data_IF_389074304025
#
_entry.id   IF_389074304025
#
_cell.length_a   1.000
_cell.length_b   1.000
_cell.length_c   1.000
_cell.angle_alpha   90.00
_cell.angle_beta   90.00
_cell.angle_gamma   90.00
#
_symmetry.space_group_name_H-M   'P 1'
#
loop_
_entity.id
_entity.type
_entity.pdbx_description
1 polymer ?
#
# COMPACT_ATOMS: atom_id res chain seq x y z
N UNK A 1 -20.96 27.79 2.63
CA UNK A 1 -19.69 27.61 3.13
C UNK A 1 -20.43 26.66 3.72
N UNK A 2 -20.11 24.93 3.77
CA UNK A 2 -19.60 23.87 4.86
C UNK A 2 -18.73 23.21 4.54
N UNK A 3 -17.61 22.99 4.97
CA UNK A 3 -15.95 22.63 4.73
C UNK A 3 -16.57 21.34 5.70
N UNK A 4 -17.14 20.16 5.28
CA UNK A 4 -17.02 19.15 6.62
C UNK A 4 -15.44 18.59 6.01
N UNK A 5 -14.44 18.66 6.91
CA UNK A 5 -13.75 18.05 7.68
C UNK A 5 -14.15 16.21 6.84
N UNK A 6 -13.23 15.64 5.97
CA UNK A 6 -13.46 14.20 5.98
C UNK A 6 -12.09 13.68 6.58
N UNK A 7 -12.25 13.98 7.77
CA UNK A 7 -11.05 12.29 8.83
C UNK A 7 -11.05 11.49 7.79
N UNK A 8 -9.90 10.65 7.31
CA UNK A 8 -9.94 9.10 6.81
C UNK A 8 -9.55 8.22 8.94
N UNK A 9 -10.44 8.79 9.31
CA UNK A 9 -10.75 7.54 10.16
C UNK A 9 -10.38 5.98 9.47
N UNK A 10 -9.34 5.41 9.46
CA UNK A 10 -8.36 4.55 9.56
C UNK A 10 -9.00 2.91 10.15
N UNK A 11 -10.21 2.81 10.23
CA UNK A 11 -11.34 1.92 11.02
C UNK A 11 -12.57 1.57 10.13
N UNK A 12 -12.26 0.41 8.86
CA UNK A 12 -12.63 -0.40 8.56
C UNK A 12 -12.30 -0.57 6.92
N UNK A 13 -11.43 -1.94 6.84
CA UNK A 13 -10.83 -2.63 5.73
C UNK A 13 -10.53 -1.58 4.65
N UNK A 14 -9.44 -1.10 4.83
CA UNK A 14 -8.57 -0.17 3.81
C UNK A 14 -8.55 -0.75 2.47
N UNK A 15 -9.60 -0.68 1.88
CA UNK A 15 -9.53 -0.76 0.19
C UNK A 15 -9.32 0.52 -0.32
N UNK A 16 -8.38 0.15 -1.30
CA UNK A 16 -7.38 1.53 -2.57
C UNK A 16 -7.88 1.36 -3.56
N UNK A 17 -8.60 1.77 -4.48
CA UNK A 17 -8.47 2.08 -6.04
C UNK A 17 -6.87 2.98 -6.26
N UNK A 18 -5.98 1.69 -7.36
CA UNK A 18 -5.07 2.11 -7.67
C UNK A 18 -5.32 2.38 -8.68
N UNK A 19 -5.62 3.83 -9.59
CA UNK A 19 -5.53 4.11 -10.83
C UNK A 19 -3.87 4.25 -11.43
N UNK A 20 -3.65 3.00 -12.17
CA UNK A 20 -2.68 2.75 -13.27
C UNK A 20 -2.35 4.07 -14.34
N UNK A 21 -1.30 4.56 -14.89
CA UNK A 21 -0.99 4.99 -16.03
C UNK A 21 -1.55 4.95 -17.32
N UNK A 22 -2.23 3.29 -17.53
CA UNK A 22 -2.94 2.81 -18.62
C UNK A 22 -4.47 3.73 -18.32
N UNK A 23 -4.83 3.82 -17.42
CA UNK A 23 -6.33 4.30 -17.02
C UNK A 23 -7.18 2.81 -16.76
N UNK A 24 -6.18 2.49 -15.67
CA UNK A 24 -6.70 0.82 -15.38
C UNK A 24 -6.84 1.34 -14.15
N UNK A 25 -8.25 0.49 -13.12
CA UNK A 25 -8.67 1.29 -11.85
C UNK A 25 -8.54 -0.28 -11.76
N UNK A 26 -7.67 -0.80 -10.17
CA UNK A 26 -7.73 -1.83 -9.40
C UNK A 26 -8.02 -1.69 -8.03
N UNK A 27 -8.84 -2.22 -7.46
CA UNK A 27 -9.83 -2.40 -6.02
C UNK A 27 -8.69 -3.15 -5.36
N UNK A 28 -7.64 -2.90 -4.28
CA UNK A 28 -6.73 -3.56 -3.68
C UNK A 28 -6.73 -3.36 -2.13
N UNK A 29 -7.14 -4.71 -1.53
CA UNK A 29 -7.21 -4.44 -0.28
C UNK A 29 -5.70 -4.29 0.44
N UNK A 30 -6.04 -3.00 1.45
CA UNK A 30 -4.55 -3.27 2.19
C UNK A 30 -4.24 -4.07 2.83
N UNK A 31 -3.30 -5.02 3.01
CA UNK A 31 -3.32 -6.80 3.61
C UNK A 31 -2.31 -5.74 5.41
N UNK A 32 -1.31 -4.22 5.13
CA UNK A 32 -1.01 -3.67 5.82
C UNK A 32 0.39 -3.07 5.63
N UNK A 33 0.67 -2.14 6.65
CA UNK A 33 2.00 -1.48 6.37
C UNK A 33 2.97 -1.62 7.15
N UNK A 34 4.34 -1.38 6.91
CA UNK A 34 5.46 -2.13 7.69
C UNK A 34 6.55 -1.43 7.64
N UNK A 35 7.23 -1.17 8.13
CA UNK A 35 8.65 -0.19 7.99
C UNK A 35 9.79 -1.55 7.80
N UNK A 36 10.98 -0.92 6.87
CA UNK A 36 11.89 -1.48 6.56
C UNK A 36 13.15 -0.82 5.97
N UNK A 37 14.61 -1.22 6.59
CA UNK A 37 15.36 -0.20 6.24
C UNK A 37 15.38 1.35 6.13
N UNK A 38 14.15 1.62 7.20
CA UNK A 38 14.25 3.20 7.29
C UNK A 38 13.20 3.48 6.03
N UNK A 39 12.69 2.87 5.30
CA UNK A 39 11.38 3.41 4.89
C UNK A 39 9.64 2.33 4.58
N UNK A 40 8.99 3.20 4.78
CA UNK A 40 8.16 2.79 4.40
C UNK A 40 7.47 1.66 3.40
N UNK A 41 6.67 0.35 3.73
CA UNK A 41 6.44 0.10 2.82
C UNK A 41 4.70 -0.45 3.02
N UNK A 42 3.58 -0.65 1.75
CA UNK A 42 2.35 -1.47 1.97
C UNK A 42 2.12 -2.26 0.95
N UNK A 43 1.57 -3.49 1.55
CA UNK A 43 1.13 -4.93 1.17
C UNK A 43 -0.44 -4.59 0.54
N UNK A 44 -0.75 -4.84 -0.87
CA UNK A 44 -1.60 -4.92 -1.27
C UNK A 44 -2.54 -5.71 -1.89
N UNK A 45 -3.30 -6.60 -1.70
CA UNK A 45 -3.61 -7.77 -2.45
C UNK A 45 -4.95 -7.22 -3.64
N UNK A 46 -4.85 -7.17 -5.08
CA UNK A 46 -5.09 -6.89 -5.88
C UNK A 46 -7.31 -7.67 -6.08
N UNK A 47 -7.55 -7.11 -5.85
CA UNK A 47 -9.11 -7.71 -6.55
C UNK A 47 -9.18 -8.49 -7.82
N UNK A 48 -8.56 -8.73 -8.47
CA UNK A 48 -8.30 -9.46 -9.56
C UNK A 48 -8.75 -10.88 -10.00
N UNK A 49 -8.67 -11.41 -8.96
CA UNK A 49 -8.86 -13.25 -9.16
C UNK A 49 -7.27 -13.74 -9.17
N UNK A 50 -6.40 -12.77 -8.78
CA UNK A 50 -4.76 -12.80 -8.66
C UNK A 50 -4.67 -12.98 -6.96
N UNK A 51 -3.63 -14.14 -6.86
CA UNK A 51 -3.53 -14.60 -5.38
C UNK A 51 -2.12 -13.67 -5.31
N UNK A 52 -1.87 -12.44 -6.02
CA UNK A 52 -0.52 -12.00 -6.25
C UNK A 52 -0.77 -10.39 -4.98
N UNK A 53 0.58 -10.59 -4.94
CA UNK A 53 0.70 -9.29 -3.32
C UNK A 53 1.57 -8.09 -4.36
N UNK A 54 0.87 -6.78 -4.26
CA UNK A 54 1.77 -5.59 -4.85
C UNK A 54 2.37 -4.89 -3.28
N UNK A 55 3.54 -4.64 -3.27
CA UNK A 55 4.18 -4.14 -2.35
C UNK A 55 4.56 -2.72 -3.10
N UNK A 56 4.72 -1.99 -2.15
CA UNK A 56 4.64 -0.78 -3.06
C UNK A 56 5.23 0.29 -1.40
N UNK A 57 6.94 1.22 -1.75
CA UNK A 57 6.95 2.31 -0.82
C UNK A 57 5.25 2.89 -0.09
N UNK A 58 5.42 3.28 0.46
CA UNK A 58 4.57 3.99 1.31
C UNK A 58 5.39 5.11 1.67
N UNK A 59 4.43 5.86 1.49
CA UNK A 59 5.27 7.79 1.61
C UNK A 59 4.58 8.91 1.87
N UNK A 60 4.16 9.30 3.42
CA UNK A 60 3.42 10.27 3.71
C UNK A 60 4.20 11.68 2.90
N UNK A 61 3.32 12.20 2.24
CA UNK A 61 3.38 13.70 1.50
C UNK A 61 2.72 14.33 2.16
N UNK A 62 1.63 14.69 2.98
CA UNK A 62 0.72 15.65 3.49
C UNK A 62 -0.20 14.66 5.33
N UNK A 63 -0.58 15.83 6.01
CA UNK A 63 -1.23 15.22 7.19
C UNK A 63 -2.61 14.09 6.59
N UNK A 64 -2.96 14.13 4.82
CA UNK A 64 -3.74 13.64 4.76
C UNK A 64 -3.62 12.44 3.66
N UNK A 65 -2.27 12.71 2.54
CA UNK A 65 -1.84 12.60 1.64
C UNK A 65 -0.67 11.43 1.98
N UNK A 66 -0.64 10.39 0.53
CA UNK A 66 0.37 9.55 0.72
C UNK A 66 1.01 9.50 -0.53
N UNK A 67 1.86 9.25 -0.94
CA UNK A 67 2.43 8.75 -2.43
C UNK A 67 2.75 6.68 -1.95
N UNK A 68 2.65 6.04 -3.26
CA UNK A 68 3.17 5.03 -3.86
C UNK A 68 3.91 5.03 -4.44
N UNK A 69 5.58 4.57 -4.23
CA UNK A 69 6.44 4.54 -4.89
C UNK A 69 6.57 3.13 -5.04
N UNK A 70 6.56 2.97 -7.01
CA UNK A 70 7.31 1.53 -7.06
C UNK A 70 8.77 0.94 -6.40
N UNK A 71 8.93 -0.19 -6.58
CA UNK A 71 10.39 -0.48 -5.90
C UNK A 71 11.23 -1.37 -7.42
N UNK A 72 11.78 -0.35 -8.00
CA UNK A 72 12.24 -0.87 -8.81
C UNK A 72 13.63 -2.04 -8.75
N UNK A 73 14.29 -1.80 -7.69
CA UNK A 73 15.34 -2.90 -7.21
C UNK A 73 14.58 -4.62 -6.59
N UNK A 74 14.78 -5.35 -7.50
CA UNK A 74 14.24 -6.66 -7.26
C UNK A 74 14.73 -7.02 -6.07
N UNK A 75 15.96 -6.71 -5.58
CA UNK A 75 16.77 -7.32 -4.51
C UNK A 75 16.34 -6.80 -3.48
N UNK A 76 15.50 -5.50 -3.40
CA UNK A 76 15.09 -4.47 -2.65
C UNK A 76 13.54 -5.23 -1.99
N UNK A 77 12.92 -5.34 -3.37
CA UNK A 77 11.64 -6.01 -2.94
C UNK A 77 12.05 -7.45 -2.71
N UNK A 78 12.34 -8.32 -2.94
CA UNK A 78 12.64 -9.71 -2.08
C UNK A 78 12.55 -9.55 -0.73
N UNK A 79 14.16 -8.58 0.00
CA UNK A 79 13.73 -8.67 1.58
C UNK A 79 12.87 -8.10 2.25
N UNK A 80 12.04 -6.98 1.23
CA UNK A 80 10.68 -6.24 1.70
C UNK A 80 9.86 -7.17 1.62
N UNK A 81 9.59 -8.60 1.03
CA UNK A 81 8.61 -9.46 1.03
C UNK A 81 9.07 -10.45 1.76
N UNK A 82 10.18 -10.97 2.43
CA UNK A 82 10.94 -11.80 3.05
C UNK A 82 10.82 -10.85 4.56
N UNK A 83 10.61 -9.53 5.06
CA UNK A 83 10.29 -9.12 6.39
C UNK A 83 8.81 -9.41 6.40
N UNK A 84 7.77 -8.71 5.39
CA UNK A 84 6.41 -8.89 5.78
C UNK A 84 6.20 -10.57 5.65
N UNK A 85 6.38 -11.09 4.85
CA UNK A 85 6.23 -12.83 5.50
C UNK A 85 6.47 -13.19 6.91
N UNK A 86 7.66 -12.76 7.83
CA UNK A 86 7.78 -12.58 8.87
C UNK A 86 7.59 -12.27 9.50
N UNK A 87 6.72 -11.21 9.19
CA UNK A 87 5.73 -10.46 10.17
C UNK A 87 4.60 -11.03 10.56
N UNK A 88 3.85 -11.77 8.89
CA UNK A 88 2.73 -12.39 8.75
C UNK A 88 2.62 -13.98 9.49
N UNK A 89 3.72 -14.59 9.48
CA UNK A 89 4.04 -15.65 10.35
C UNK A 89 4.27 -15.75 11.62
N UNK A 90 4.80 -14.23 12.33
CA UNK A 90 4.70 -14.07 14.00
C UNK A 90 3.62 -13.68 15.12
#
# INVERSE_FOLDING_TARGET
MTDKKKNPEIEEADFITLEFEDGVEVECEIMGVFDYDGKEYIALIPNDDTDDVYIYGYKEVGEDEFELVDIEDDGEFEKVVAEFDKIMEA
#
